data_IF_266236594290
#
_entry.id   IF_266236594290
#
_cell.length_a   1.000
_cell.length_b   1.000
_cell.length_c   1.000
_cell.angle_alpha   90.00
_cell.angle_beta   90.00
_cell.angle_gamma   90.00
#
_symmetry.space_group_name_H-M   'P 1'
#
loop_
_entity.id
_entity.type
_entity.pdbx_description
1 polymer ?
#
# COMPACT_ATOMS: atom_id res chain seq x y z
N UNK A 1 45.27 26.33 -58.75
CA UNK A 1 45.16 25.01 -58.20
C UNK A 1 45.17 24.66 -56.18
N UNK A 2 44.00 23.42 -55.98
CA UNK A 2 43.37 23.34 -54.52
C UNK A 2 44.32 23.00 -53.71
N UNK A 3 43.99 23.26 -52.38
CA UNK A 3 44.03 22.56 -51.56
C UNK A 3 43.35 23.11 -50.05
N UNK A 4 42.88 21.75 -49.03
CA UNK A 4 42.12 21.36 -48.59
C UNK A 4 41.42 21.05 -46.99
N UNK A 5 40.75 20.58 -46.87
CA UNK A 5 39.90 20.40 -45.28
C UNK A 5 40.78 20.04 -44.46
N UNK A 6 40.39 20.19 -42.45
CA UNK A 6 40.95 19.79 -41.89
C UNK A 6 40.12 20.52 -40.43
N UNK A 7 38.79 19.88 -40.51
CA UNK A 7 38.14 19.74 -39.98
C UNK A 7 37.99 18.90 -38.42
N UNK A 8 37.15 19.06 -37.57
CA UNK A 8 36.85 17.73 -36.54
C UNK A 8 37.44 18.75 -34.95
N UNK A 9 37.38 18.69 -34.10
CA UNK A 9 35.85 18.65 -33.50
C UNK A 9 35.33 18.91 -31.96
N UNK A 10 34.69 19.92 -31.78
CA UNK A 10 34.11 20.39 -30.65
C UNK A 10 34.16 18.78 -30.11
N UNK A 11 34.51 18.93 -28.73
CA UNK A 11 34.27 17.90 -27.30
C UNK A 11 32.31 18.39 -26.80
N UNK A 12 31.54 18.08 -27.55
CA UNK A 12 30.00 18.09 -27.72
C UNK A 12 29.86 17.19 -26.17
N UNK A 13 29.75 17.86 -25.13
CA UNK A 13 28.60 17.12 -23.66
C UNK A 13 27.94 16.05 -24.65
N UNK A 14 28.32 14.99 -24.39
CA UNK A 14 27.51 13.55 -24.64
C UNK A 14 26.65 13.70 -22.86
N UNK A 15 25.98 14.54 -23.10
CA UNK A 15 24.40 14.43 -22.00
C UNK A 15 24.30 13.10 -22.40
N UNK A 16 24.22 11.88 -21.58
CA UNK A 16 23.84 10.97 -20.71
C UNK A 16 22.32 11.10 -21.10
N UNK A 17 21.49 11.16 -22.19
CA UNK A 17 19.98 11.03 -22.52
C UNK A 17 19.88 9.61 -22.50
N UNK A 18 19.43 9.26 -21.39
CA UNK A 18 18.93 7.49 -21.33
C UNK A 18 17.26 7.47 -21.74
N UNK A 19 17.30 7.32 -22.97
CA UNK A 19 15.95 7.19 -23.91
C UNK A 19 15.49 6.23 -23.39
N UNK A 20 14.40 6.10 -22.39
CA UNK A 20 13.71 5.09 -22.56
C UNK A 20 12.53 5.07 -23.07
N UNK A 21 12.44 3.98 -23.71
CA UNK A 21 11.44 3.88 -24.71
C UNK A 21 10.23 4.26 -25.00
N UNK A 22 9.24 5.21 -25.23
CA UNK A 22 8.27 6.09 -25.33
C UNK A 22 6.90 4.63 -24.89
N UNK A 23 6.93 3.38 -25.60
CA UNK A 23 6.04 2.72 -25.31
C UNK A 23 6.29 1.83 -24.34
N UNK A 24 7.12 1.38 -23.27
CA UNK A 24 7.77 1.34 -22.21
C UNK A 24 7.07 2.42 -21.20
N UNK A 25 7.19 3.44 -21.43
CA UNK A 25 6.88 4.79 -20.52
C UNK A 25 4.89 4.57 -20.45
N UNK A 26 4.37 3.97 -21.66
CA UNK A 26 3.00 4.27 -21.46
C UNK A 26 2.60 2.83 -21.13
N UNK A 27 2.90 1.79 -21.44
CA UNK A 27 2.92 0.32 -20.69
C UNK A 27 3.06 0.45 -19.18
N UNK A 28 4.28 1.58 -18.17
CA UNK A 28 4.28 1.45 -16.83
C UNK A 28 3.07 2.11 -16.63
N UNK A 29 2.63 3.47 -17.53
CA UNK A 29 1.88 4.13 -16.43
C UNK A 29 0.39 4.15 -16.33
N UNK A 30 -0.06 2.73 -17.71
CA UNK A 30 -1.29 2.40 -18.13
C UNK A 30 -1.07 0.84 -16.31
N UNK A 31 -0.07 0.34 -15.87
CA UNK A 31 -0.20 -0.59 -15.15
C UNK A 31 -0.15 0.21 -13.62
N UNK A 32 0.08 1.16 -13.36
CA UNK A 32 0.46 2.45 -12.06
C UNK A 32 -1.20 2.62 -12.26
N UNK A 33 -1.72 3.17 -12.97
CA UNK A 33 -3.18 3.64 -12.60
C UNK A 33 -3.91 2.11 -12.69
N UNK A 34 -3.74 1.47 -12.95
CA UNK A 34 -4.36 0.09 -12.74
C UNK A 34 -4.24 -0.46 -11.09
N UNK A 35 -3.15 -0.38 -10.76
CA UNK A 35 -2.56 -0.45 -9.55
C UNK A 35 -3.31 0.58 -8.08
N UNK A 36 -3.33 1.92 -8.36
CA UNK A 36 -4.15 2.88 -8.15
C UNK A 36 -5.70 2.20 -8.08
N UNK A 37 -6.11 2.21 -8.78
CA UNK A 37 -7.45 1.85 -8.84
C UNK A 37 -8.10 0.72 -8.11
N UNK A 38 -6.64 -0.73 -8.06
CA UNK A 38 -6.92 -1.60 -7.18
C UNK A 38 -6.51 -1.13 -5.55
N UNK A 39 -5.83 -0.28 -5.23
CA UNK A 39 -5.38 0.01 -4.19
C UNK A 39 -6.49 0.53 -2.85
N UNK A 40 -7.23 2.02 -3.77
CA UNK A 40 -8.01 2.32 -3.11
C UNK A 40 -9.13 2.17 -2.98
N UNK A 41 -10.10 0.84 -3.36
CA UNK A 41 -10.88 0.23 -2.94
C UNK A 41 -10.57 -0.78 -1.66
N UNK A 42 -9.39 -1.39 -1.42
CA UNK A 42 -9.47 -2.20 -0.71
C UNK A 42 -8.93 -1.43 0.52
N UNK A 43 -8.06 -0.13 0.62
CA UNK A 43 -7.57 0.81 2.09
C UNK A 43 -9.06 0.86 2.65
N UNK A 44 -9.90 1.26 1.41
CA UNK A 44 -11.91 1.77 1.99
C UNK A 44 -12.47 0.63 2.74
N UNK A 45 -12.11 -0.55 2.21
CA UNK A 45 -12.41 -1.74 2.43
C UNK A 45 -12.00 -2.57 4.31
N UNK A 46 -10.55 -2.25 4.37
CA UNK A 46 -9.96 -2.52 5.32
C UNK A 46 -10.19 -1.06 6.39
N UNK A 47 -10.45 -0.06 6.10
CA UNK A 47 -11.11 0.94 7.12
C UNK A 47 -12.51 0.86 7.41
N UNK A 48 -13.73 0.66 6.54
CA UNK A 48 -14.93 -0.17 6.86
C UNK A 48 -14.86 -1.13 7.91
N UNK A 49 -13.83 -2.63 7.96
CA UNK A 49 -13.45 -3.54 8.48
C UNK A 49 -13.67 -2.66 9.57
N UNK A 50 -12.55 -1.91 10.53
CA UNK A 50 -11.88 -1.28 11.31
C UNK A 50 -12.99 -0.34 11.85
N UNK A 51 -14.21 0.21 11.11
CA UNK A 51 -15.02 0.76 11.91
C UNK A 51 -16.33 -0.36 12.48
N UNK A 52 -16.34 -1.38 11.77
CA UNK A 52 -17.27 -2.61 12.43
C UNK A 52 -16.60 -2.97 13.56
N UNK A 53 -15.25 -3.48 13.66
CA UNK A 53 -15.02 -4.41 14.59
C UNK A 53 -14.84 -2.83 15.76
N UNK A 54 -14.97 -2.04 15.79
CA UNK A 54 -15.29 -0.65 16.56
C UNK A 54 -16.47 -0.58 17.56
N UNK A 55 -17.66 -0.66 16.28
CA UNK A 55 -19.32 -0.74 16.42
C UNK A 55 -19.40 -2.31 17.09
N UNK A 56 -19.03 -3.36 16.86
CA UNK A 56 -19.64 -4.48 17.43
C UNK A 56 -18.86 -4.40 18.74
N UNK A 57 -17.88 -3.53 19.09
CA UNK A 57 -17.55 -3.56 20.69
C UNK A 57 -17.83 -2.59 21.33
N UNK A 58 -18.37 -1.84 20.91
CA UNK A 58 -19.39 -0.64 21.50
C UNK A 58 -21.08 -1.09 21.57
N UNK A 59 -21.38 -2.10 20.99
CA UNK A 59 -22.86 -3.03 20.95
C UNK A 59 -22.05 -4.08 22.13
N UNK A 60 -21.37 -4.88 21.88
CA UNK A 60 -21.03 -5.62 23.46
C UNK A 60 -21.23 -5.09 24.17
N UNK A 61 -20.49 -4.33 24.47
CA UNK A 61 -20.63 -3.26 25.77
C UNK A 61 -22.24 -2.68 26.10
N UNK A 62 -22.89 -2.00 24.98
CA UNK A 62 -24.51 -1.80 25.10
C UNK A 62 -24.83 -2.65 25.85
N UNK A 63 -25.09 -3.68 25.50
CA UNK A 63 -26.02 -5.27 25.76
C UNK A 63 -25.32 -5.61 27.07
N UNK A 64 -24.05 -5.66 27.65
CA UNK A 64 -23.90 -5.75 29.22
C UNK A 64 -24.16 -5.02 29.61
N UNK A 65 -24.14 -3.40 29.57
CA UNK A 65 -24.49 -2.47 30.35
C UNK A 65 -25.86 -2.07 30.59
N UNK A 66 -26.70 -2.75 29.42
CA UNK A 66 -28.53 -2.35 29.86
C UNK A 66 -28.38 -3.66 30.48
N UNK A 67 -28.30 -4.73 30.68
CA UNK A 67 -28.69 -6.00 31.11
C UNK A 67 -28.54 -5.76 32.97
N UNK A 68 -27.46 -4.80 32.96
CA UNK A 68 -26.83 -4.41 34.99
C UNK A 68 -27.82 -3.79 35.21
N UNK A 69 -27.96 -2.54 34.27
CA UNK A 69 -29.35 -1.19 34.80
C UNK A 69 -30.47 -1.47 34.56
N UNK A 70 -31.26 -2.97 33.85
CA UNK A 70 -32.18 -3.02 33.75
C UNK A 70 -32.73 -4.67 35.08
N UNK A 71 -31.39 -4.81 35.78
CA UNK A 71 -31.53 -5.59 36.84
C UNK A 71 -31.77 -7.46 35.92
N UNK A 72 -31.34 -7.61 34.60
CA UNK A 72 -31.77 -8.92 34.21
C UNK A 72 -30.69 -9.88 34.48
N UNK A 73 -31.15 -11.11 34.09
CA UNK A 73 -30.27 -12.32 34.48
C UNK A 73 -29.34 -12.39 33.45
N UNK A 74 -27.92 -12.40 33.84
CA UNK A 74 -26.99 -12.74 32.60
C UNK A 74 -27.48 -13.88 31.60
N UNK A 75 -27.82 -14.55 31.64
CA UNK A 75 -28.26 -15.93 30.68
C UNK A 75 -29.41 -15.26 29.45
N UNK A 76 -30.12 -13.67 29.88
CA UNK A 76 -31.36 -13.20 29.04
C UNK A 76 -30.21 -12.34 27.56
N UNK A 77 -28.72 -12.17 27.80
CA UNK A 77 -28.16 -10.95 27.17
C UNK A 77 -27.03 -12.45 26.70
N UNK A 78 -26.72 -13.77 26.41
CA UNK A 78 -25.90 -14.55 26.48
C UNK A 78 -25.74 -14.99 25.37
N UNK A 79 -26.95 -15.12 24.28
CA UNK A 79 -26.50 -15.76 23.58
C UNK A 79 -26.14 -14.82 22.26
N UNK A 80 -27.34 -13.35 22.77
CA UNK A 80 -26.76 -12.30 21.66
C UNK A 80 -24.79 -11.96 22.04
N UNK A 81 -24.39 -12.10 23.10
CA UNK A 81 -22.99 -11.69 22.90
C UNK A 81 -21.51 -12.85 22.33
N UNK A 82 -22.75 -13.96 23.02
CA UNK A 82 -21.80 -14.85 21.86
C UNK A 82 -21.66 -15.02 20.40
N UNK A 83 -23.11 -14.48 20.10
CA UNK A 83 -23.17 -13.87 18.15
C UNK A 83 -22.04 -12.90 18.08
N UNK A 84 -21.96 -11.55 18.61
CA UNK A 84 -21.59 -10.54 18.61
C UNK A 84 -19.92 -11.07 18.68
N UNK A 85 -19.50 -11.77 19.70
CA UNK A 85 -18.50 -12.63 20.28
C UNK A 85 -17.79 -13.39 18.52
N UNK A 86 -18.67 -14.23 17.94
CA UNK A 86 -18.77 -14.72 16.83
C UNK A 86 -18.53 -13.90 16.00
N UNK A 87 -19.01 -12.96 15.44
CA UNK A 87 -19.12 -12.02 14.35
C UNK A 87 -18.20 -11.07 14.31
N UNK A 88 -17.63 -10.67 16.12
CA UNK A 88 -16.10 -10.33 15.92
C UNK A 88 -15.04 -10.80 15.77
N UNK A 89 -15.21 -11.94 16.11
CA UNK A 89 -13.94 -12.68 15.25
C UNK A 89 -13.99 -13.26 14.12
N UNK A 90 -14.61 -13.16 13.43
CA UNK A 90 -14.99 -13.17 11.77
C UNK A 90 -14.35 -11.59 11.26
N UNK A 91 -15.08 -11.20 11.88
CA UNK A 91 -14.38 -9.32 10.90
C UNK A 91 -13.15 -9.49 11.32
N UNK A 92 -12.76 -9.61 12.04
CA UNK A 92 -10.79 -9.44 12.84
C UNK A 92 -10.38 -10.85 11.95
N UNK A 93 -11.00 -11.79 11.42
CA UNK A 93 -10.45 -12.45 10.47
C UNK A 93 -10.34 -12.44 8.88
N UNK A 94 -11.32 -11.52 8.47
CA UNK A 94 -11.93 -10.67 6.97
C UNK A 94 -10.78 -9.56 7.21
N UNK A 95 -10.23 -8.74 8.21
CA UNK A 95 -9.53 -7.61 7.86
C UNK A 95 -8.39 -8.29 7.54
N UNK A 96 -7.79 -9.45 8.47
CA UNK A 96 -6.45 -10.11 8.34
C UNK A 96 -6.29 -10.71 6.37
N UNK A 97 -7.46 -11.31 5.97
CA UNK A 97 -7.21 -11.63 4.71
C UNK A 97 -7.23 -10.17 3.89
N UNK A 98 -7.76 -9.07 3.66
CA UNK A 98 -7.48 -8.02 3.00
C UNK A 98 -5.86 -7.49 3.43
N UNK A 99 -5.23 -7.46 4.63
CA UNK A 99 -4.06 -7.08 4.86
C UNK A 99 -3.45 -7.95 3.79
N UNK A 100 -3.35 -9.35 3.92
CA UNK A 100 -2.43 -10.21 3.38
C UNK A 100 -2.97 -9.89 1.74
N UNK A 101 -4.00 -10.16 1.42
CA UNK A 101 -4.04 -9.53 -0.45
C UNK A 101 -3.23 -7.95 -0.56
N UNK A 102 -3.42 -7.04 0.42
CA UNK A 102 -2.66 -5.91 0.04
C UNK A 102 -1.08 -6.64 0.06
N UNK A 103 -0.64 -7.31 0.56
CA UNK A 103 1.13 -7.52 0.67
C UNK A 103 1.13 -8.30 -0.30
N UNK A 104 0.17 -8.59 -0.64
CA UNK A 104 0.28 -9.69 -2.21
C UNK A 104 0.23 -9.16 -3.62
N UNK A 105 -0.22 -8.06 -3.67
CA UNK A 105 -0.63 -7.17 -4.33
C UNK A 105 0.65 -6.32 -4.64
N UNK A 106 1.19 -5.89 -3.28
CA UNK A 106 2.79 -4.81 -3.33
C UNK A 106 4.02 -6.12 -3.78
N UNK A 107 3.66 -7.10 -3.28
CA UNK A 107 4.89 -8.16 -4.21
C UNK A 107 4.60 -8.62 -5.42
N UNK A 108 3.35 -8.64 -6.31
CA UNK A 108 3.11 -8.45 -7.77
C UNK A 108 3.94 -6.87 -7.98
N UNK A 109 3.33 -5.73 -7.32
CA UNK A 109 3.80 -4.65 -8.13
C UNK A 109 5.58 -4.91 -8.38
N UNK A 110 6.16 -5.03 -6.90
CA UNK A 110 8.08 -5.42 -7.14
C UNK A 110 8.31 -6.48 -8.36
N UNK A 111 7.34 -7.51 -8.47
CA UNK A 111 7.87 -8.45 -9.28
C UNK A 111 7.59 -7.96 -10.91
N UNK A 112 6.76 -6.77 -11.00
CA UNK A 112 6.57 -6.63 -12.54
C UNK A 112 7.28 -5.15 -12.62
N UNK A 113 8.33 -4.69 -11.85
CA UNK A 113 9.53 -3.77 -11.69
C UNK A 113 8.66 -2.45 -11.81
N UNK A 114 7.10 -2.34 -11.30
CA UNK A 114 6.85 -1.11 -10.72
C UNK A 114 6.87 -0.30 -9.72
N UNK A 115 7.80 -1.14 -8.85
CA UNK A 115 9.01 -0.53 -7.92
C UNK A 115 9.83 0.07 -8.73
N UNK A 116 9.80 1.63 -8.48
CA UNK A 116 10.34 2.80 -9.19
C UNK A 116 11.85 2.07 -8.27
N UNK A 117 12.70 2.40 -9.70
CA UNK A 117 14.27 1.84 -9.16
C UNK A 117 14.46 3.42 -8.60
N UNK A 118 14.81 2.87 -7.15
CA UNK A 118 15.29 4.34 -5.75
C UNK A 118 16.88 4.50 -6.83
N UNK A 119 16.82 5.68 -7.95
CA UNK A 119 17.80 6.03 -8.90
C UNK A 119 18.91 7.04 -7.30
N UNK A 120 19.62 5.75 -7.03
CA UNK A 120 20.39 6.11 -6.17
C UNK A 120 21.51 6.57 -6.98
N UNK A 121 21.15 7.87 -7.68
CA UNK A 121 22.43 8.64 -8.65
C UNK A 121 21.52 10.27 -8.13
N UNK A 122 22.40 11.59 -7.53
CA UNK A 122 22.21 12.72 -7.78
C UNK A 122 22.17 12.59 -5.98
N UNK A 123 22.87 13.01 -4.90
CA UNK A 123 23.17 14.19 -4.03
C UNK A 123 23.10 13.83 -2.30
N UNK A 124 23.98 13.00 -1.44
CA UNK A 124 23.86 13.87 -0.55
C UNK A 124 23.62 13.16 0.37
N UNK A 125 23.83 12.18 0.29
CA UNK A 125 23.71 11.45 2.04
C UNK A 125 25.29 10.94 2.41
N UNK A 126 25.94 11.87 3.57
CA UNK A 126 27.17 11.74 4.02
C UNK A 126 27.05 10.39 4.37
N UNK A 127 27.97 9.65 3.91
CA UNK A 127 28.64 8.37 4.64
C UNK A 127 28.88 8.26 5.88
N UNK A 128 28.63 7.21 6.85
CA UNK A 128 28.90 7.45 8.35
C UNK A 128 30.26 7.63 8.47
N UNK A 129 31.00 8.44 8.85
CA UNK A 129 32.54 8.58 9.37
C UNK A 129 32.57 7.38 10.29
N UNK A 130 33.29 6.23 9.72
CA UNK A 130 34.47 5.27 10.69
C UNK A 130 35.21 5.98 11.06
N UNK A 131 35.81 6.65 11.85
CA UNK A 131 36.82 7.08 12.89
C UNK A 131 37.45 5.84 13.72
N UNK A 132 38.20 4.99 13.35
CA UNK A 132 38.76 4.56 14.38
C UNK A 132 39.54 4.83 15.36
#
# INVERSE_FOLDING_TARGET
MPADQGGKGECMSEASNSVVHPDFQRSRSGRLVAAERIAEPLIGTEAAFDAAIGQLSLLGAAIATARVDAGMAAEFSQGSLEDIAETFTATVAARRALINTHRRLGAMQRKAGLEAINFGAGDGKPLPAFTA
#
